data_IF_918967695737
#
_entry.id   IF_918967695737
#
_cell.length_a   1.000
_cell.length_b   1.000
_cell.length_c   1.000
_cell.angle_alpha   90.00
_cell.angle_beta   90.00
_cell.angle_gamma   90.00
#
_symmetry.space_group_name_H-M   'P 1'
#
loop_
_entity.id
_entity.type
_entity.pdbx_description
1 polymer ?
#
# COMPACT_ATOMS: atom_id res chain seq x y z
N UNK A 1 28.70 -6.21 12.67
CA UNK A 1 28.01 -7.68 14.04
C UNK A 1 26.70 -6.64 13.99
N UNK A 2 25.65 -6.84 13.08
CA UNK A 2 24.63 -6.48 13.25
C UNK A 2 23.72 -7.30 14.28
N UNK A 3 23.12 -7.23 15.38
CA UNK A 3 22.48 -7.74 16.17
C UNK A 3 20.76 -7.96 15.05
N UNK A 4 20.83 -9.34 14.70
CA UNK A 4 19.61 -9.35 14.06
C UNK A 4 18.27 -9.31 15.09
N UNK A 5 17.87 -8.29 14.81
CA UNK A 5 16.24 -8.14 15.66
C UNK A 5 15.60 -9.28 15.20
N UNK A 6 15.72 -10.36 16.22
CA UNK A 6 15.05 -11.81 15.88
C UNK A 6 13.38 -11.46 16.46
N UNK A 7 12.65 -11.10 15.79
CA UNK A 7 11.05 -10.46 15.96
C UNK A 7 10.96 -12.07 16.46
N UNK A 8 11.01 -12.45 17.72
CA UNK A 8 9.97 -13.64 18.18
C UNK A 8 8.61 -13.70 18.47
N UNK A 9 8.23 -13.89 17.19
CA UNK A 9 6.32 -13.99 17.44
C UNK A 9 6.49 -14.55 19.10
N UNK A 10 5.84 -14.36 20.06
CA UNK A 10 5.27 -14.85 21.19
C UNK A 10 4.22 -15.93 20.94
N UNK A 11 4.35 -17.23 21.16
CA UNK A 11 3.31 -18.57 20.61
C UNK A 11 2.48 -18.34 21.82
N UNK A 12 2.47 -17.99 22.74
CA UNK A 12 1.79 -18.25 23.73
C UNK A 12 0.49 -16.64 23.68
N UNK A 13 0.95 -15.14 23.26
CA UNK A 13 0.43 -14.24 22.55
C UNK A 13 -0.31 -14.69 21.71
N UNK A 14 0.04 -15.56 20.42
CA UNK A 14 -0.11 -15.80 18.96
C UNK A 14 -1.24 -16.95 19.60
N UNK A 15 -1.06 -18.03 20.35
CA UNK A 15 -2.40 -18.96 20.65
C UNK A 15 -3.61 -18.37 21.37
N UNK A 16 -2.79 -17.42 22.55
CA UNK A 16 -3.62 -16.97 23.09
C UNK A 16 -4.72 -16.16 21.92
N UNK A 17 -4.21 -15.07 21.18
CA UNK A 17 -5.25 -14.10 20.51
C UNK A 17 -6.27 -15.08 19.56
N UNK A 18 -5.58 -16.08 19.13
CA UNK A 18 -6.29 -17.06 18.01
C UNK A 18 -7.48 -17.98 18.61
N UNK A 19 -7.05 -18.28 19.66
CA UNK A 19 -8.37 -18.48 21.00
C UNK A 19 -9.31 -17.76 20.83
N UNK A 20 -9.14 -16.57 21.20
CA UNK A 20 -9.85 -15.16 21.15
C UNK A 20 -10.97 -15.39 20.08
N UNK A 21 -10.55 -15.11 19.11
CA UNK A 21 -10.32 -14.99 17.78
C UNK A 21 -11.70 -15.98 16.94
N UNK A 22 -11.59 -17.01 17.42
CA UNK A 22 -12.25 -18.41 17.09
C UNK A 22 -13.82 -18.04 17.22
N UNK A 23 -14.44 -18.28 15.93
CA UNK A 23 -15.91 -18.13 15.41
C UNK A 23 -16.76 -18.76 16.50
N UNK A 24 -15.99 -19.75 17.32
CA UNK A 24 -16.93 -20.40 18.34
C UNK A 24 -17.19 -20.06 19.45
N UNK A 25 -16.61 -18.96 20.15
CA UNK A 25 -16.62 -17.55 20.75
C UNK A 25 -17.57 -16.57 20.71
N UNK A 26 -17.60 -16.10 19.89
CA UNK A 26 -17.96 -15.17 18.83
C UNK A 26 -19.76 -16.23 19.18
N UNK A 27 -20.40 -15.26 20.00
CA UNK A 27 -22.14 -15.61 20.49
C UNK A 27 -22.93 -16.35 19.33
N UNK A 28 -23.30 -17.30 19.97
CA UNK A 28 -24.10 -18.22 18.94
C UNK A 28 -24.92 -17.41 18.26
N UNK A 29 -25.19 -17.17 17.08
CA UNK A 29 -26.01 -16.55 15.85
C UNK A 29 -25.06 -16.12 15.25
N UNK A 30 -25.76 -16.29 13.99
CA UNK A 30 -24.80 -15.36 12.60
C UNK A 30 -24.69 -13.94 13.05
N UNK A 31 -23.11 -13.83 12.96
CA UNK A 31 -22.72 -12.26 12.43
C UNK A 31 -23.78 -11.23 11.62
N UNK A 32 -24.13 -10.58 12.18
CA UNK A 32 -24.88 -9.36 11.05
C UNK A 32 -23.69 -9.00 10.24
N UNK A 33 -23.59 -8.70 9.09
CA UNK A 33 -22.78 -7.79 8.23
C UNK A 33 -22.05 -7.10 8.48
N UNK A 34 -22.28 -5.98 9.56
CA UNK A 34 -21.42 -5.21 10.69
C UNK A 34 -20.54 -6.05 11.50
N UNK A 35 -21.44 -7.28 12.13
CA UNK A 35 -20.59 -7.84 12.98
C UNK A 35 -19.15 -8.32 12.53
N UNK A 36 -19.32 -9.13 11.60
CA UNK A 36 -18.09 -9.56 10.58
C UNK A 36 -17.04 -8.39 10.01
N UNK A 37 -17.26 -7.63 9.66
CA UNK A 37 -16.82 -6.72 9.46
C UNK A 37 -15.87 -6.03 10.67
N UNK A 38 -16.39 -5.90 11.63
CA UNK A 38 -15.89 -5.46 12.92
C UNK A 38 -14.75 -6.38 13.63
N UNK A 39 -15.59 -7.86 13.01
CA UNK A 39 -14.31 -9.16 13.44
C UNK A 39 -13.44 -9.60 12.68
N UNK A 40 -13.39 -9.25 11.57
CA UNK A 40 -12.45 -9.40 10.76
C UNK A 40 -10.89 -7.51 11.04
N UNK A 41 -11.50 -7.01 11.69
CA UNK A 41 -11.14 -5.96 11.83
C UNK A 41 -10.12 -6.22 13.15
N UNK A 42 -11.16 -6.71 13.93
CA UNK A 42 -10.23 -7.30 14.99
C UNK A 42 -9.46 -8.21 15.00
N UNK A 43 -9.23 -9.24 13.48
CA UNK A 43 -8.74 -10.23 13.74
C UNK A 43 -6.63 -9.54 13.20
N UNK A 44 -7.09 -8.59 11.58
CA UNK A 44 -6.33 -7.85 11.41
C UNK A 44 -5.42 -6.82 12.35
N UNK A 45 -6.01 -5.82 13.67
CA UNK A 45 -5.82 -5.58 14.40
C UNK A 45 -4.92 -6.54 15.64
N UNK A 46 -5.43 -7.63 15.87
CA UNK A 46 -4.47 -8.63 16.47
C UNK A 46 -3.34 -9.18 15.86
N UNK A 47 -3.65 -9.24 14.45
CA UNK A 47 -2.30 -10.02 13.40
C UNK A 47 -1.18 -8.73 13.91
N UNK A 48 -1.54 -7.27 13.44
CA UNK A 48 -0.35 -6.10 13.32
C UNK A 48 0.20 -6.32 14.85
N UNK A 49 -0.47 -6.73 16.11
CA UNK A 49 0.02 -6.30 17.45
C UNK A 49 0.61 -7.34 17.33
N UNK A 50 0.28 -8.62 17.30
CA UNK A 50 1.45 -9.85 18.05
C UNK A 50 2.09 -10.32 17.39
N UNK A 51 2.45 -9.43 15.70
CA UNK A 51 3.70 -9.55 14.60
C UNK A 51 4.72 -8.26 15.29
N UNK A 52 3.83 -7.34 15.82
CA UNK A 52 4.70 -5.94 16.54
C UNK A 52 4.91 -5.88 15.24
N UNK A 53 4.38 -5.59 13.92
CA UNK A 53 4.76 -4.92 12.30
C UNK A 53 3.67 -3.64 11.99
N UNK A 54 4.50 -2.38 11.23
CA UNK A 54 4.12 -1.19 11.51
C UNK A 54 2.27 -1.46 10.78
N UNK A 55 2.08 -2.36 9.59
CA UNK A 55 0.50 -2.15 9.81
C UNK A 55 0.48 -3.58 9.06
N UNK A 56 -1.37 -3.89 8.78
CA UNK A 56 -1.44 -5.21 8.43
C UNK A 56 -2.85 -4.57 7.39
N UNK A 57 -3.29 -5.87 6.28
CA UNK A 57 -4.40 -5.43 5.49
C UNK A 57 -5.10 -7.09 4.95
N UNK A 58 -5.99 -7.02 4.51
CA UNK A 58 -7.28 -8.10 4.70
C UNK A 58 -7.39 -7.57 2.97
N UNK A 59 -7.16 -8.05 2.03
CA UNK A 59 -8.21 -8.03 0.02
C UNK A 59 -8.62 -9.24 0.06
N UNK A 60 -10.22 -9.01 -0.22
CA UNK A 60 -10.41 -10.31 -0.90
C UNK A 60 -11.37 -9.81 -1.80
N UNK A 61 -11.50 -10.82 -2.80
CA UNK A 61 -11.68 -11.43 -4.80
C UNK A 61 -12.37 -10.84 -4.40
N UNK A 62 -13.24 -9.72 -5.63
CA UNK A 62 -14.26 -9.43 -5.75
C UNK A 62 -15.00 -10.31 -7.20
N UNK A 63 -16.08 -10.30 -7.21
CA UNK A 63 -16.72 -10.52 -8.62
C UNK A 63 -15.82 -10.50 -10.12
N UNK A 64 -15.66 -9.51 -10.42
CA UNK A 64 -14.32 -9.57 -11.13
C UNK A 64 -12.98 -9.66 -11.39
N UNK A 65 -12.77 -10.53 -10.71
CA UNK A 65 -11.91 -11.48 -9.96
C UNK A 65 -10.26 -9.74 -9.37
N UNK A 66 -10.63 -9.47 -9.88
CA UNK A 66 -9.98 -8.00 -8.85
C UNK A 66 -9.83 -8.13 -6.85
N UNK A 67 -8.49 -8.23 -6.51
CA UNK A 67 -8.49 -8.25 -5.17
C UNK A 67 -8.92 -6.78 -4.91
N UNK A 68 -9.57 -6.67 -3.41
CA UNK A 68 -10.04 -5.19 -3.08
C UNK A 68 -9.85 -5.35 -1.41
N UNK A 69 -9.03 -4.50 -0.90
CA UNK A 69 -8.91 -4.43 0.48
C UNK A 69 -10.04 -4.68 1.48
N UNK A 70 -10.51 -4.95 1.96
CA UNK A 70 -11.62 -4.94 2.89
C UNK A 70 -11.42 -4.09 4.43
N UNK A 71 -10.36 -4.38 4.90
CA UNK A 71 -9.71 -3.60 6.53
C UNK A 71 -8.16 -3.55 6.31
N UNK A 72 -7.61 -2.59 6.75
CA UNK A 72 -6.55 -1.72 6.75
C UNK A 72 -6.73 -1.63 8.19
N UNK A 73 -5.43 -1.62 8.77
CA UNK A 73 -4.71 -0.92 10.03
C UNK A 73 -4.43 0.68 9.73
N UNK A 74 -3.96 0.89 8.48
CA UNK A 74 -3.70 2.20 8.61
C UNK A 74 -3.64 3.22 7.15
N UNK A 75 -3.07 3.91 6.66
CA UNK A 75 -3.10 4.42 5.69
C UNK A 75 -2.06 4.15 4.45
N UNK A 76 -1.02 3.22 5.30
CA UNK A 76 0.47 3.46 4.30
C UNK A 76 -0.81 1.74 3.98
N UNK A 77 -0.81 0.54 5.07
CA UNK A 77 -1.27 -0.72 4.22
C UNK A 77 -2.55 -0.17 3.16
N UNK A 78 -3.22 0.76 3.56
CA UNK A 78 -4.56 0.94 2.27
C UNK A 78 -3.44 1.72 0.81
N UNK A 79 -2.57 2.42 0.95
CA UNK A 79 -1.54 2.57 -0.12
C UNK A 79 -1.34 1.15 -1.04
N UNK A 80 -0.47 0.75 0.18
CA UNK A 80 0.31 -0.71 -0.29
C UNK A 80 -1.08 -1.38 -1.30
N UNK A 81 -1.99 -1.89 -0.85
CA UNK A 81 -3.27 -2.12 -1.32
C UNK A 81 -3.82 -1.41 -2.93
N UNK A 82 -4.13 -0.50 -3.02
CA UNK A 82 -3.91 0.06 -3.54
C UNK A 82 -3.20 -0.22 -5.18
N UNK A 83 -1.74 0.31 -4.53
CA UNK A 83 -0.51 0.37 -5.38
C UNK A 83 -0.38 -0.91 -5.88
N UNK A 84 -0.55 -1.84 -5.63
CA UNK A 84 -0.98 -3.40 -5.77
C UNK A 84 -1.49 -3.53 -6.65
N UNK A 85 -3.25 -2.95 -6.91
CA UNK A 85 -4.43 -2.87 -7.28
C UNK A 85 -3.63 -2.30 -9.11
N UNK A 86 -3.30 -1.15 -8.92
CA UNK A 86 -3.26 -0.64 -9.98
C UNK A 86 -2.34 -0.80 -10.69
N UNK A 87 -1.39 -1.17 -10.49
CA UNK A 87 -0.08 -2.06 -10.80
C UNK A 87 0.09 -3.18 -11.63
N UNK A 88 -1.36 -3.75 -11.18
CA UNK A 88 -1.49 -5.65 -11.38
C UNK A 88 -0.43 -6.33 -11.31
N UNK A 89 0.75 -5.86 -10.27
CA UNK A 89 1.33 -6.58 -9.00
C UNK A 89 1.88 -5.91 -7.94
N UNK A 90 2.17 -7.29 -6.98
CA UNK A 90 2.66 -6.99 -5.51
C UNK A 90 2.63 -8.63 -5.07
N UNK A 91 3.06 -8.06 -3.66
CA UNK A 91 3.05 -9.61 -2.92
C UNK A 91 1.84 -10.06 -2.60
N UNK A 92 0.49 -9.49 -2.14
CA UNK A 92 -0.69 -9.56 -2.08
C UNK A 92 -1.43 -10.68 -3.13
N UNK A 93 -1.06 -10.14 -4.10
CA UNK A 93 -1.47 -10.45 -5.56
C UNK A 93 -0.80 -11.28 -6.32
N UNK A 94 0.65 -11.65 -5.65
CA UNK A 94 1.03 -12.60 -6.18
C UNK A 94 0.58 -14.14 -4.87
N UNK A 95 0.17 -14.00 -3.67
CA UNK A 95 0.11 -14.79 -2.78
C UNK A 95 -1.15 -15.17 -3.00
N UNK A 96 -2.13 -14.44 -3.67
CA UNK A 96 -3.46 -14.65 -4.16
C UNK A 96 -3.27 -15.93 -5.26
N UNK A 97 -2.89 -15.40 -6.02
CA UNK A 97 -2.62 -15.96 -7.36
C UNK A 97 -1.65 -17.18 -7.33
N UNK A 98 -0.56 -17.16 -6.48
CA UNK A 98 0.01 -18.40 -6.35
C UNK A 98 -0.63 -19.61 -5.52
N UNK A 99 -1.66 -19.09 -4.56
CA UNK A 99 -1.88 -19.85 -3.08
C UNK A 99 -0.58 -20.38 -2.29
N UNK A 100 0.14 -19.36 -2.52
CA UNK A 100 1.34 -19.35 -1.10
C UNK A 100 1.77 -17.91 -0.65
N UNK A 101 2.25 -18.34 0.23
CA UNK A 101 3.08 -17.18 1.11
C UNK A 101 4.32 -16.19 -0.01
N UNK A 102 4.02 -15.24 0.26
CA UNK A 102 5.07 -14.36 -0.31
C UNK A 102 5.40 -13.43 0.47
N UNK A 103 7.05 -13.72 0.57
CA UNK A 103 8.05 -12.97 1.51
C UNK A 103 8.42 -12.16 0.67
N UNK A 104 8.98 -10.42 0.89
CA UNK A 104 9.75 -9.72 0.62
C UNK A 104 10.53 -9.24 1.62
N UNK A 105 11.76 -9.32 1.74
CA UNK A 105 12.50 -8.52 2.67
C UNK A 105 12.59 -7.04 3.31
N UNK A 106 12.54 -6.25 1.51
CA UNK A 106 13.05 -5.08 1.20
C UNK A 106 12.52 -4.86 -0.24
N UNK A 107 11.23 -4.07 -0.40
CA UNK A 107 10.41 -3.67 -1.46
C UNK A 107 11.74 -2.80 -2.91
N UNK A 108 12.65 -2.37 -1.82
CA UNK A 108 13.11 -1.20 -2.34
C UNK A 108 14.53 -2.21 -3.53
N UNK A 109 14.91 -3.20 -3.12
CA UNK A 109 15.83 -4.48 -3.46
C UNK A 109 15.19 -5.30 -4.38
N UNK A 110 13.89 -5.68 -4.15
CA UNK A 110 13.05 -6.69 -4.86
C UNK A 110 12.64 -6.48 -6.46
N UNK A 111 13.53 -7.40 -7.39
CA UNK A 111 13.04 -7.22 -8.52
C UNK A 111 11.85 -7.55 -9.32
N UNK A 112 10.89 -8.72 -8.37
CA UNK A 112 9.71 -8.84 -8.92
C UNK A 112 9.16 -7.75 -8.76
N UNK A 113 8.76 -6.82 -7.93
CA UNK A 113 7.90 -5.58 -7.41
C UNK A 113 8.76 -4.46 -7.63
N UNK A 114 9.48 -4.49 -8.86
CA UNK A 114 10.14 -2.85 -9.14
C UNK A 114 9.27 -1.81 -9.18
N UNK A 115 8.63 -1.94 -9.71
CA UNK A 115 7.08 -1.04 -9.91
C UNK A 115 6.31 -0.62 -8.73
N UNK A 116 5.79 -1.40 -8.30
CA UNK A 116 5.62 -1.19 -6.62
C UNK A 116 6.13 -0.49 -5.81
N UNK A 117 7.88 -0.90 -5.95
CA UNK A 117 9.03 -0.23 -4.84
C UNK A 117 8.95 1.34 -5.31
N UNK A 118 8.83 1.46 -6.45
CA UNK A 118 8.73 3.04 -6.87
C UNK A 118 7.51 4.02 -6.31
N UNK A 119 6.67 3.14 -5.91
CA UNK A 119 5.48 3.72 -5.70
C UNK A 119 5.43 3.97 -3.57
N UNK A 120 5.54 2.63 -3.33
CA UNK A 120 5.87 2.33 -2.06
C UNK A 120 6.94 2.90 -0.95
N UNK A 121 7.83 2.27 -1.42
CA UNK A 121 9.17 2.89 -0.63
C UNK A 121 9.24 3.87 -0.12
N UNK A 122 9.46 5.80 -1.20
CA UNK A 122 8.94 6.29 -0.54
C UNK A 122 8.30 7.03 0.51
N UNK A 123 7.14 6.32 0.48
CA UNK A 123 5.85 6.14 2.10
C UNK A 123 6.61 5.33 3.17
N UNK A 124 8.43 4.70 3.26
CA UNK A 124 8.59 3.72 4.33
C UNK A 124 8.17 2.62 4.14
N UNK A 125 7.51 1.87 3.27
CA UNK A 125 7.16 0.42 3.15
C UNK A 125 8.23 -0.18 2.80
N UNK A 126 8.47 -1.36 3.56
CA UNK A 126 9.99 -2.08 2.97
C UNK A 126 9.40 -3.74 2.82
N UNK A 127 9.72 -3.83 3.96
CA UNK A 127 9.23 -5.54 3.98
C UNK A 127 7.37 -6.09 4.11
N UNK A 128 7.33 -7.18 3.73
CA UNK A 128 5.66 -7.39 3.09
C UNK A 128 6.35 -9.21 3.55
N UNK A 129 5.67 -9.48 4.21
CA UNK A 129 4.60 -10.87 4.37
C UNK A 129 3.37 -10.62 3.51
N UNK A 130 2.77 -11.53 2.53
CA UNK A 130 1.58 -11.68 2.41
C UNK A 130 1.31 -13.02 2.11
N UNK A 131 0.07 -13.77 2.46
CA UNK A 131 -0.51 -14.81 2.85
C UNK A 131 -1.87 -15.05 1.73
N UNK A 132 -1.90 -16.66 0.78
CA UNK A 132 -3.06 -16.60 1.07
C UNK A 132 -4.73 -16.66 1.94
N UNK A 133 -5.54 -15.71 1.24
CA UNK A 133 -7.02 -16.40 2.23
C UNK A 133 -7.47 -17.47 1.25
N UNK A 134 -7.68 -18.79 2.07
CA UNK A 134 -8.18 -19.99 1.26
C UNK A 134 -9.45 -20.61 1.47
N UNK A 135 -10.42 -20.95 0.98
CA UNK A 135 -11.77 -21.30 1.52
C UNK A 135 -12.16 -22.89 0.58
N UNK A 136 -12.13 -23.88 1.13
CA UNK A 136 -12.65 -24.94 0.31
C UNK A 136 -11.27 -25.12 -1.04
N UNK A 137 -10.10 -24.87 -0.41
CA UNK A 137 -9.10 -24.82 -1.24
C UNK A 137 -9.41 -24.03 -2.73
N UNK A 138 -10.17 -22.99 -2.51
CA UNK A 138 -9.87 -21.89 -3.54
C UNK A 138 -9.39 -20.57 -2.93
N UNK A 139 -8.59 -19.60 -3.59
CA UNK A 139 -8.19 -18.62 -2.61
C UNK A 139 -9.24 -17.59 -2.91
N UNK A 140 -9.73 -16.68 -2.07
CA UNK A 140 -10.58 -16.06 -1.70
C UNK A 140 -10.16 -14.44 -1.33
N UNK A 141 -8.55 -14.53 -0.93
CA UNK A 141 -7.97 -12.95 -0.68
C UNK A 141 -6.49 -13.85 -0.46
N UNK A 142 -6.53 -12.13 0.44
CA UNK A 142 -5.06 -12.06 0.72
C UNK A 142 -5.02 -11.27 1.78
N UNK A 143 -4.02 -12.24 2.84
CA UNK A 143 -3.72 -11.33 4.35
C UNK A 143 -1.94 -10.84 4.49
N UNK A 144 -2.03 -9.75 4.20
CA UNK A 144 -0.53 -8.90 4.17
C UNK A 144 -0.63 -7.92 5.37
N UNK A 145 0.84 -7.91 6.23
CA UNK A 145 1.65 -7.66 7.05
C UNK A 145 2.76 -6.68 6.47
N UNK A 146 3.45 -5.56 7.01
CA UNK A 146 3.88 -4.91 6.17
C UNK A 146 5.23 -4.20 7.71
N UNK A 147 6.51 -4.33 7.29
CA UNK A 147 6.86 -3.72 8.45
C UNK A 147 7.98 -2.35 7.71
N UNK A 148 8.01 -1.26 7.98
CA UNK A 148 8.90 0.13 7.90
C UNK A 148 10.12 -0.16 7.43
N UNK A 149 11.03 -1.41 7.88
CA UNK A 149 12.61 -1.45 7.52
C UNK A 149 12.43 -2.92 7.14
N UNK A 150 13.61 -3.07 6.68
CA UNK A 150 14.10 -4.54 6.11
C UNK A 150 13.66 -5.46 7.38
N UNK A 151 13.25 -6.11 6.83
CA UNK A 151 12.68 -7.76 7.44
C UNK A 151 12.58 -9.30 7.40
N UNK A 152 13.24 -9.73 7.69
CA UNK A 152 14.03 -10.99 7.57
C UNK A 152 12.59 -11.90 8.07
N UNK A 153 11.39 -12.19 7.00
CA UNK A 153 10.49 -13.19 7.81
C UNK A 153 10.94 -14.59 7.79
N UNK A 154 10.79 -15.10 8.72
CA UNK A 154 10.89 -16.54 9.41
C UNK A 154 9.40 -17.21 8.63
N UNK A 155 10.05 -18.78 8.86
CA UNK A 155 9.19 -19.90 8.51
C UNK A 155 7.85 -19.45 9.62
N UNK A 156 8.82 -19.29 10.71
CA UNK A 156 7.60 -18.72 11.71
C UNK A 156 6.37 -17.92 11.66
N UNK A 157 6.87 -16.46 11.22
CA UNK A 157 6.18 -15.40 10.76
C UNK A 157 4.91 -16.17 9.77
N UNK A 158 5.40 -16.86 9.21
CA UNK A 158 4.47 -17.55 7.62
C UNK A 158 3.70 -17.88 8.47
N UNK A 159 3.55 -19.19 9.33
CA UNK A 159 2.98 -19.95 9.61
C UNK A 159 2.37 -19.18 10.65
N UNK A 160 2.19 -18.37 10.94
CA UNK A 160 1.74 -17.42 12.30
C UNK A 160 0.60 -16.90 11.77
N UNK A 161 1.14 -15.72 10.61
CA UNK A 161 0.50 -15.00 9.75
C UNK A 161 -0.45 -16.26 9.15
N UNK A 162 -0.41 -16.87 8.42
CA UNK A 162 -0.94 -18.32 7.78
C UNK A 162 -2.71 -19.03 8.84
N UNK A 163 -2.18 -18.84 10.23
CA UNK A 163 -2.73 -19.04 11.22
C UNK A 163 -3.99 -17.95 10.85
N UNK A 164 -3.71 -16.66 10.87
CA UNK A 164 -4.75 -15.38 11.28
C UNK A 164 -5.39 -15.79 10.01
N UNK A 165 -4.81 -15.96 8.94
CA UNK A 165 -5.52 -16.40 7.40
C UNK A 165 -6.27 -17.12 7.69
N UNK A 166 -6.50 -18.17 8.30
CA UNK A 166 -7.26 -19.42 8.47
C UNK A 166 -8.71 -18.94 9.12
N UNK A 167 -8.30 -18.16 10.44
CA UNK A 167 -9.41 -17.56 10.78
C UNK A 167 -10.17 -16.59 9.93
N UNK A 168 -9.74 -15.81 9.33
CA UNK A 168 -10.23 -14.90 8.24
C UNK A 168 -11.04 -16.00 7.08
N UNK A 169 -10.08 -16.85 6.59
CA UNK A 169 -10.95 -18.22 6.01
C UNK A 169 -12.27 -18.92 6.41
N UNK A 170 -12.21 -19.27 7.80
CA UNK A 170 -13.19 -19.70 8.29
C UNK A 170 -14.61 -18.53 8.44
N UNK A 171 -14.52 -17.51 9.15
CA UNK A 171 -15.35 -16.20 8.76
C UNK A 171 -15.94 -16.13 7.67
N UNK A 172 -14.85 -15.74 6.71
CA UNK A 172 -15.91 -15.67 5.03
C UNK A 172 -16.43 -16.92 4.61
N UNK A 173 -15.88 -18.04 4.92
CA UNK A 173 -16.55 -19.10 4.47
C UNK A 173 -18.24 -19.25 5.02
N UNK A 174 -18.07 -18.89 6.71
CA UNK A 174 -19.22 -18.92 7.38
C UNK A 174 -20.20 -17.71 6.55
N UNK A 175 -19.45 -16.88 6.44
CA UNK A 175 -20.60 -15.57 5.61
C UNK A 175 -21.21 -16.15 4.78
N UNK A 176 -20.58 -17.27 3.75
CA UNK A 176 -20.59 -17.58 2.64
C UNK A 176 -21.62 -18.82 2.21
N UNK A 177 -21.33 -19.60 3.28
CA UNK A 177 -22.21 -20.66 3.72
C UNK A 177 -23.99 -20.10 3.80
N UNK A 178 -24.26 -19.26 4.36
CA UNK A 178 -25.53 -18.17 4.90
C UNK A 178 -25.80 -17.58 3.98
N UNK A 179 -24.74 -17.63 2.60
CA UNK A 179 -25.35 -16.90 1.72
C UNK A 179 -26.34 -17.89 0.64
N UNK A 180 -26.20 -18.76 0.61
CA UNK A 180 -26.86 -19.99 0.12
C UNK A 180 -28.17 -19.71 0.16
N UNK A 181 -28.61 -19.09 0.77
CA UNK A 181 -30.19 -19.05 0.94
C UNK A 181 -30.06 -17.94 0.30
N UNK A 182 -30.49 -17.41 -1.35
CA UNK A 182 -30.76 -17.20 -2.67
C UNK A 182 -31.21 -15.56 -2.47
N UNK A 183 -31.77 -14.65 -1.27
CA UNK A 183 -31.97 -13.25 -1.62
C UNK A 183 -31.50 -12.63 -0.85
N UNK A 184 -31.02 -12.96 0.66
CA UNK A 184 -30.37 -12.05 1.89
C UNK A 184 -28.63 -11.62 1.33
N UNK A 185 -28.03 -13.03 0.46
CA UNK A 185 -26.57 -12.79 -0.04
C UNK A 185 -26.26 -11.43 -0.56
N UNK A 186 -27.73 -11.42 -2.10
CA UNK A 186 -27.38 -9.70 -2.28
C UNK A 186 -27.33 -8.76 -1.43
N UNK A 187 -28.49 -8.37 -0.90
CA UNK A 187 -28.28 -7.37 0.55
C UNK A 187 -27.62 -7.30 1.18
N UNK A 188 -26.60 -8.93 1.94
CA UNK A 188 -25.30 -8.41 2.39
C UNK A 188 -23.73 -8.48 2.28
N UNK A 189 -23.66 -8.23 0.64
CA UNK A 189 -22.76 -8.53 -0.16
C UNK A 189 -23.06 -6.74 -0.21
N UNK A 190 -23.90 -6.12 -0.76
CA UNK A 190 -24.60 -4.55 -0.90
C UNK A 190 -24.02 -4.18 0.72
N UNK A 191 -24.28 -4.40 1.48
CA UNK A 191 -24.31 -3.78 2.89
C UNK A 191 -23.07 -3.64 2.90
N UNK A 192 -22.14 -4.51 3.05
CA UNK A 192 -20.82 -5.15 3.24
C UNK A 192 -20.19 -3.99 2.30
N UNK A 193 -20.37 -3.92 0.83
CA UNK A 193 -20.17 -3.13 -0.43
C UNK A 193 -19.98 -1.35 0.27
N UNK A 194 -21.48 -1.13 0.54
CA UNK A 194 -21.81 -0.19 0.97
C UNK A 194 -21.27 0.56 2.35
N UNK A 195 -20.96 -0.22 3.46
CA UNK A 195 -20.13 0.23 4.51
C UNK A 195 -18.63 0.63 4.44
N UNK A 196 -17.61 -0.36 3.22
CA UNK A 196 -16.53 -0.33 2.36
C UNK A 196 -16.44 0.97 2.54
N UNK A 197 -17.20 1.23 1.58
CA UNK A 197 -17.56 3.12 0.72
C UNK A 197 -17.36 4.29 1.51
N UNK A 198 -18.26 3.94 3.00
CA UNK A 198 -18.53 4.91 4.15
C UNK A 198 -17.54 4.85 4.70
N UNK A 199 -16.85 3.93 5.47
CA UNK A 199 -15.32 4.09 6.18
C UNK A 199 -14.23 4.88 5.00
N UNK A 200 -14.24 4.20 3.49
CA UNK A 200 -13.24 4.73 3.11
C UNK A 200 -13.16 6.51 2.45
N UNK A 201 -14.78 6.87 2.35
CA UNK A 201 -15.50 7.85 2.22
C UNK A 201 -15.03 9.01 3.78
N UNK A 202 -15.27 8.14 5.15
CA UNK A 202 -14.83 8.76 6.06
C UNK A 202 -13.45 9.34 5.81
N UNK A 203 -12.71 8.30 5.75
CA UNK A 203 -11.08 8.77 5.45
C UNK A 203 -10.66 9.37 4.84
N UNK A 204 -11.22 9.64 3.25
CA UNK A 204 -11.14 10.94 2.88
C UNK A 204 -11.52 11.86 3.33
N UNK A 205 -12.59 12.42 3.92
CA UNK A 205 -13.18 13.39 4.53
C UNK A 205 -12.32 13.83 5.45
N UNK A 206 -11.76 12.84 6.58
CA UNK A 206 -10.80 13.26 7.90
C UNK A 206 -9.72 13.97 6.97
N UNK A 207 -9.00 12.80 6.09
CA UNK A 207 -7.91 14.10 5.07
C UNK A 207 -7.83 14.92 4.25
N UNK A 208 -8.90 14.94 3.54
CA UNK A 208 -9.14 15.95 2.98
C UNK A 208 -9.96 17.66 3.48
N UNK A 209 -10.75 17.13 4.00
CA UNK A 209 -11.57 18.47 5.27
C UNK A 209 -10.97 18.47 6.33
N UNK A 210 -10.24 17.84 7.09
CA UNK A 210 -9.71 17.66 8.79
C UNK A 210 -10.47 17.56 9.69
N UNK A 211 -11.41 16.71 8.75
CA UNK A 211 -12.97 15.92 9.99
C UNK A 211 -12.10 15.06 10.98
N UNK A 212 -13.36 15.09 12.22
CA UNK A 212 -12.86 14.02 12.86
C UNK A 212 -13.80 12.80 12.38
N UNK A 213 -13.71 11.59 12.76
CA UNK A 213 -14.70 10.55 12.34
C UNK A 213 -15.60 10.79 12.37
N UNK A 214 -16.47 11.06 13.62
CA UNK A 214 -17.96 11.43 13.92
C UNK A 214 -18.49 12.20 12.53
N UNK A 215 -17.84 13.89 12.72
CA UNK A 215 -17.87 14.67 11.76
C UNK A 215 -17.54 14.44 10.57
N UNK A 216 -17.04 13.22 10.03
CA UNK A 216 -17.40 12.98 8.50
C UNK A 216 -18.69 12.30 8.48
N UNK A 217 -18.56 11.53 9.43
CA UNK A 217 -20.09 10.32 9.64
C UNK A 217 -21.81 11.07 8.82
N UNK A 218 -21.81 12.14 10.17
CA UNK A 218 -22.39 13.54 9.52
C UNK A 218 -22.34 14.01 8.17
N UNK A 219 -21.19 14.61 7.90
CA UNK A 219 -21.59 15.17 6.90
C UNK A 219 -21.93 14.22 5.21
N UNK A 220 -21.51 12.71 5.72
CA UNK A 220 -22.07 11.70 4.97
C UNK A 220 -23.50 12.14 4.51
N UNK A 221 -24.18 11.38 5.73
CA UNK A 221 -25.47 11.79 6.32
C UNK A 221 -26.40 13.16 5.71
N UNK A 222 -25.41 14.25 5.90
CA UNK A 222 -25.98 15.71 5.10
C UNK A 222 -26.39 15.35 3.73
N UNK A 223 -25.18 14.92 3.17
CA UNK A 223 -25.12 14.95 1.53
C UNK A 223 -25.79 14.26 1.47
N UNK A 224 -26.13 13.04 1.75
CA UNK A 224 -26.82 12.23 1.26
C UNK A 224 -28.57 12.59 1.60
N UNK A 225 -28.38 13.11 2.50
CA UNK A 225 -29.94 14.00 2.89
C UNK A 225 -30.91 14.68 1.73
N UNK A 226 -29.54 16.14 1.56
CA UNK A 226 -29.76 16.94 0.54
C UNK A 226 -29.51 16.23 -1.10
N UNK A 227 -28.92 15.79 -1.54
CA UNK A 227 -28.97 14.52 -2.59
C UNK A 227 -30.59 13.76 -2.70
N UNK A 228 -30.73 13.24 -1.90
CA UNK A 228 -31.88 11.98 -1.61
C UNK A 228 -31.63 10.87 -2.39
N UNK A 229 -30.32 10.47 -1.92
CA UNK A 229 -29.70 9.62 -2.32
C UNK A 229 -28.82 8.38 -1.26
N UNK A 230 -28.76 7.39 -0.75
CA UNK A 230 -27.99 6.18 -0.12
C UNK A 230 -26.79 6.95 0.16
N UNK A 231 -26.08 6.73 1.68
CA UNK A 231 -25.24 7.04 2.30
C UNK A 231 -24.45 6.31 1.35
N UNK A 232 -24.35 4.97 1.23
CA UNK A 232 -23.33 4.58 0.54
C UNK A 232 -23.08 5.12 -1.17
N UNK A 233 -23.86 5.88 -1.82
CA UNK A 233 -23.74 6.38 -3.05
C UNK A 233 -22.85 7.56 -3.22
N UNK A 234 -23.54 7.94 -2.09
CA UNK A 234 -22.70 9.91 -1.53
C UNK A 234 -21.32 9.43 -1.22
N UNK A 235 -21.01 8.19 -0.53
CA UNK A 235 -19.58 7.54 -0.06
C UNK A 235 -18.56 7.33 -1.05
N UNK A 236 -19.61 6.63 -2.07
CA UNK A 236 -18.44 6.19 -3.63
C UNK A 236 -18.34 7.24 -3.92
N UNK A 237 -19.03 8.26 -4.33
CA UNK A 237 -18.75 9.52 -4.79
C UNK A 237 -17.20 10.13 -4.35
N UNK A 238 -17.57 10.69 -3.15
CA UNK A 238 -16.58 11.53 -2.24
C UNK A 238 -14.98 10.28 -2.50
N UNK A 239 -15.36 8.89 -2.33
CA UNK A 239 -14.01 8.51 -2.92
C UNK A 239 -13.79 8.90 -3.83
N UNK A 240 -13.93 8.58 -5.19
CA UNK A 240 -13.92 8.68 -6.30
C UNK A 240 -13.53 10.21 -6.73
N UNK A 241 -13.90 11.00 -6.23
CA UNK A 241 -13.61 12.33 -5.94
C UNK A 241 -12.09 12.43 -5.64
N UNK A 242 -11.94 12.01 -4.24
CA UNK A 242 -10.53 11.80 -3.68
C UNK A 242 -9.58 11.22 -4.58
N UNK A 243 -9.58 10.22 -4.74
CA UNK A 243 -8.64 9.51 -5.82
C UNK A 243 -8.13 10.34 -6.79
N UNK A 244 -9.72 10.81 -7.86
CA UNK A 244 -8.77 11.72 -8.84
C UNK A 244 -8.28 12.59 -8.84
N UNK A 245 -8.49 13.45 -7.16
CA UNK A 245 -7.83 14.41 -6.76
C UNK A 245 -6.47 14.12 -6.51
N UNK A 246 -6.18 12.95 -6.22
CA UNK A 246 -4.60 12.05 -5.37
C UNK A 246 -3.86 11.93 -6.73
N UNK A 247 -4.74 11.29 -7.63
CA UNK A 247 -4.03 10.95 -8.99
C UNK A 247 -3.27 12.20 -9.79
N UNK A 248 -4.40 13.37 -9.86
CA UNK A 248 -4.11 14.75 -10.62
C UNK A 248 -2.85 15.04 -9.53
N UNK A 249 -2.72 15.46 -8.04
CA UNK A 249 -1.55 15.94 -7.38
C UNK A 249 -0.42 15.05 -7.71
N UNK A 250 -0.23 13.40 -7.81
CA UNK A 250 0.87 12.29 -7.79
C UNK A 250 1.23 12.99 -9.81
N UNK A 251 0.49 13.29 -10.46
CA UNK A 251 0.83 13.44 -11.63
C UNK A 251 1.48 14.94 -11.52
N UNK A 252 1.12 15.59 -11.15
CA UNK A 252 1.76 17.03 -11.13
C UNK A 252 3.06 17.20 -10.56
N UNK A 253 3.27 16.24 -8.88
CA UNK A 253 4.32 15.78 -8.47
C UNK A 253 5.37 15.37 -9.80
N UNK A 254 5.13 13.94 -10.20
CA UNK A 254 6.31 14.06 -11.15
C UNK A 254 6.16 14.52 -12.45
N UNK A 255 6.18 15.18 -12.77
CA UNK A 255 5.89 16.41 -13.87
C UNK A 255 7.12 17.41 -13.42
N UNK A 256 6.91 17.80 -11.91
CA UNK A 256 7.72 18.88 -11.34
C UNK A 256 8.71 18.02 -11.34
N UNK A 257 8.86 16.74 -10.96
CA UNK A 257 10.32 16.18 -11.09
C UNK A 257 10.55 15.93 -11.97
N UNK A 258 9.89 15.79 -12.81
CA UNK A 258 11.05 15.22 -14.40
C UNK A 258 11.49 16.77 -14.88
N UNK A 259 10.41 17.88 -14.67
CA UNK A 259 11.12 19.26 -15.13
C UNK A 259 12.35 19.71 -13.97
N UNK A 260 12.41 19.35 -12.79
CA UNK A 260 13.63 19.51 -11.86
C UNK A 260 14.81 18.67 -12.40
N UNK A 261 14.35 17.77 -12.77
CA UNK A 261 15.87 16.54 -13.50
C UNK A 261 15.77 17.11 -14.91
N UNK A 262 15.21 17.54 -15.67
CA UNK A 262 15.30 18.18 -17.15
C UNK A 262 16.57 19.50 -16.82
N UNK A 263 16.16 19.97 -16.37
CA UNK A 263 16.67 21.46 -15.52
C UNK A 263 18.13 21.54 -15.17
N UNK A 264 18.48 20.33 -14.31
CA UNK A 264 19.71 20.17 -13.49
C UNK A 264 20.30 19.73 -14.75
N UNK A 265 19.98 18.30 -15.47
CA UNK A 265 20.92 18.19 -16.97
C UNK A 265 21.08 19.24 -17.86
N UNK A 266 19.72 20.13 -17.80
CA UNK A 266 20.74 21.02 -18.76
C UNK A 266 21.72 22.35 -18.35
N UNK A 267 21.66 22.64 -16.91
CA UNK A 267 22.21 23.36 -16.26
C UNK A 267 23.93 22.58 -16.35
N UNK A 268 24.03 20.78 -15.77
CA UNK A 268 25.27 20.29 -16.09
C UNK A 268 25.80 20.19 -17.52
N UNK A 269 24.97 20.31 -18.61
CA UNK A 269 25.57 20.10 -19.95
C UNK A 269 26.09 21.56 -20.08
N UNK A 270 25.52 22.61 -19.72
CA UNK A 270 25.43 24.76 -19.50
C UNK A 270 27.13 24.07 -19.23
N UNK A 271 27.11 23.74 -18.26
CA UNK A 271 28.53 23.91 -16.67
C UNK A 271 29.76 22.85 -17.71
N UNK A 272 29.68 22.33 -18.34
CA UNK A 272 30.40 21.34 -19.11
C UNK A 272 30.53 22.29 -20.74
N UNK A 273 29.75 22.60 -21.38
CA UNK A 273 30.18 23.52 -22.55
C UNK A 273 31.10 24.54 -21.49
N UNK A 274 30.70 25.55 -20.80
CA UNK A 274 31.22 26.61 -20.38
C UNK A 274 32.79 26.21 -20.06
N UNK A 275 33.21 25.04 -19.32
CA UNK A 275 34.71 24.02 -19.27
C UNK A 275 35.05 24.18 -20.22
N UNK A 276 34.89 23.71 -21.20
CA UNK A 276 35.81 23.24 -22.43
C UNK A 276 35.53 24.16 -23.15
N UNK A 277 35.14 25.59 -23.35
CA UNK A 277 34.94 26.88 -23.96
C UNK A 277 36.56 27.31 -23.38
N UNK A 278 36.50 27.49 -21.81
CA UNK A 278 37.57 27.98 -21.49
C UNK A 278 38.97 26.96 -21.08
N UNK A 279 38.98 25.50 -21.10
CA UNK A 279 40.19 25.06 -21.56
C UNK A 279 40.80 25.19 -23.23
N UNK A 280 39.67 25.76 -23.82
CA UNK A 280 39.65 26.23 -25.42
C UNK A 280 40.73 27.31 -25.57
N UNK A 281 40.17 28.31 -24.15
CA UNK A 281 41.10 29.96 -24.40
C UNK A 281 42.06 29.84 -24.06
N UNK A 282 42.41 28.80 -23.24
CA UNK A 282 43.46 28.96 -22.09
C UNK A 282 45.18 27.92 -23.26
N UNK A 283 44.48 27.00 -24.05
CA UNK A 283 45.09 26.65 -25.35
C UNK A 283 45.51 27.03 -26.30
N UNK A 284 44.88 28.61 -26.69
CA UNK A 284 45.22 29.70 -27.59
C UNK A 284 45.51 30.68 -26.97
N UNK A 285 46.20 30.88 -25.42
CA UNK A 285 47.07 32.05 -25.28
C UNK A 285 48.63 31.59 -25.71
N UNK A 286 49.28 30.24 -25.91
CA UNK A 286 50.72 30.22 -26.05
C UNK A 286 51.01 30.56 -27.58
N UNK A 287 51.32 31.81 -28.09
CA UNK A 287 51.53 32.00 -29.14
C UNK A 287 52.87 32.07 -29.26
N UNK A 288 53.89 31.28 -30.24
CA UNK A 288 55.26 31.63 -30.15
C UNK A 288 55.89 32.69 -29.76
N UNK A 289 57.49 32.86 -28.82
CA UNK A 289 57.96 33.94 -28.77
C UNK A 289 58.67 34.25 -29.80
N UNK A 290 58.95 35.53 -30.00
CA UNK A 290 59.34 36.23 -31.13
C UNK A 290 61.01 36.27 -30.50
N UNK A 291 61.99 35.57 -31.27
CA UNK A 291 63.24 36.16 -31.77
C UNK A 291 63.69 37.30 -31.84
N UNK A 292 64.95 37.94 -30.82
CA UNK A 292 65.53 39.44 -30.77
C UNK A 292 66.46 39.67 -32.27
N UNK A 293 65.93 40.83 -32.91
CA UNK A 293 66.58 41.30 -33.78
C UNK A 293 68.14 41.61 -33.36
N UNK A 294 68.67 40.65 -34.82
CA UNK A 294 70.22 41.60 -34.65
C UNK A 294 70.40 42.53 -34.98
N UNK A 295 70.83 43.83 -34.31
CA UNK A 295 72.01 44.94 -34.65
C UNK A 295 72.76 44.44 -35.72
N UNK A 296 72.97 45.04 -37.01
CA UNK A 296 73.85 45.33 -37.72
C UNK A 296 74.55 46.71 -37.77
N UNK A 297 75.49 47.16 -37.30
CA UNK A 297 76.45 47.90 -37.01
C UNK A 297 77.45 47.41 -37.98
N UNK A 298 77.15 49.08 -38.93
CA UNK A 298 78.07 49.46 -39.80
C UNK A 298 79.09 50.73 -40.15
N UNK A 299 80.65 50.52 -40.05
CA UNK A 299 81.43 51.38 -39.97
C UNK A 299 82.13 50.88 -41.46
#
# INVERSE_FOLDING_TARGET
MTEGNDRLVDRDALAHSLRELRPGELRPGLPDPGDLFATLQRVIDATRAVFQVDGASLALAHEDGSLRWVVVTDGAAGLLEDAQRELGEGPGLAAYAKQAAVTVLDLATDRRFARLATVVTPRGLHGVLAVPVVVAGRPVGALSVYATEWCPWSGIDVAAVGAYAGVVAELVAASMALGARDAEVAELTQALTARVWVEQAKGALVATEGLDPAAASERLRARAGASQRTVAEVAREVVQDAQRDRTAVLAAERARSRAAEARAAHAEAALEAAQAAASQKDAGADGPPTAPGAHHDSS
#
